data_IF_709409385451
#
_entry.id   IF_709409385451
#
_cell.length_a   1.000
_cell.length_b   1.000
_cell.length_c   1.000
_cell.angle_alpha   90.00
_cell.angle_beta   90.00
_cell.angle_gamma   90.00
#
_symmetry.space_group_name_H-M   'P 1'
#
loop_
_entity.id
_entity.type
_entity.pdbx_description
1 polymer ?
#
# COMPACT_ATOMS: atom_id res chain seq x y z
N UNK A 1 4.73 7.88 16.24
CA UNK A 1 4.47 6.18 15.46
C UNK A 1 3.55 7.23 14.02
N UNK A 2 4.32 7.36 13.35
CA UNK A 2 3.35 8.00 11.82
C UNK A 2 2.37 6.80 11.74
N UNK A 3 1.55 7.03 11.30
CA UNK A 3 0.44 6.27 11.18
C UNK A 3 0.63 5.49 9.90
N UNK A 4 0.19 3.87 10.07
CA UNK A 4 0.38 3.59 8.13
C UNK A 4 -1.51 3.15 8.48
N UNK A 5 -1.93 3.74 7.82
CA UNK A 5 -3.57 3.80 7.77
C UNK A 5 -4.08 2.08 7.13
N UNK A 6 -3.27 1.53 6.49
CA UNK A 6 -3.61 0.28 5.77
C UNK A 6 -3.05 -0.68 6.45
N UNK A 7 -2.50 -0.50 7.78
CA UNK A 7 -2.17 -1.59 8.86
C UNK A 7 -3.27 -1.33 10.44
N UNK A 8 -3.44 0.25 10.82
CA UNK A 8 -4.45 0.12 11.97
C UNK A 8 -5.76 1.33 11.26
N UNK A 9 -6.64 0.76 10.84
CA UNK A 9 -7.63 1.50 10.56
C UNK A 9 -8.12 3.00 11.65
N UNK A 10 -8.07 2.41 12.87
CA UNK A 10 -8.59 3.55 14.16
C UNK A 10 -7.49 4.37 14.43
N UNK A 11 -6.57 4.47 14.42
CA UNK A 11 -5.25 5.50 13.78
C UNK A 11 -5.04 5.90 12.96
N UNK A 12 -6.06 6.91 12.48
CA UNK A 12 -5.51 8.04 11.05
C UNK A 12 -4.99 9.25 12.09
N UNK A 13 -3.48 9.74 11.39
CA UNK A 13 -2.81 10.90 11.45
C UNK A 13 -3.11 11.89 10.32
N UNK A 14 -2.83 12.90 10.57
CA UNK A 14 -2.58 14.33 9.02
C UNK A 14 -1.84 13.59 8.32
N UNK A 15 -0.68 12.80 8.10
CA UNK A 15 -0.06 12.57 7.12
C UNK A 15 -0.95 10.91 6.50
N UNK A 16 -1.51 10.22 6.66
CA UNK A 16 -2.34 9.19 5.96
C UNK A 16 -3.25 10.31 5.55
N UNK A 17 -4.10 11.00 6.09
CA UNK A 17 -5.21 11.84 5.55
C UNK A 17 -4.64 12.62 4.10
N UNK A 18 -2.99 13.31 4.12
CA UNK A 18 -3.01 13.73 2.89
C UNK A 18 -2.27 12.61 1.84
N UNK A 19 -2.18 11.49 1.90
CA UNK A 19 -1.68 10.51 1.43
C UNK A 19 -3.14 10.27 1.01
N UNK A 20 -4.19 10.07 1.78
CA UNK A 20 -5.68 9.45 1.12
C UNK A 20 -6.16 10.66 0.01
N UNK A 21 -5.72 11.91 0.70
CA UNK A 21 -6.12 12.78 -0.98
C UNK A 21 -5.80 12.22 -2.06
N UNK A 22 -4.79 11.59 -2.55
CA UNK A 22 -4.02 11.05 -3.46
C UNK A 22 -4.74 9.75 -4.26
N UNK A 23 -5.23 9.96 -5.20
CA UNK A 23 -5.86 8.78 -5.95
C UNK A 23 -4.65 7.55 -7.02
N UNK A 24 -3.75 8.58 -7.00
CA UNK A 24 -2.64 7.90 -7.78
C UNK A 24 -1.24 8.25 -7.14
N UNK A 25 -0.30 7.50 -6.67
CA UNK A 25 1.12 7.68 -5.89
C UNK A 25 2.37 7.40 -6.80
N UNK A 26 2.81 7.71 -6.60
CA UNK A 26 4.26 7.58 -7.47
C UNK A 26 5.15 6.29 -6.73
N UNK A 27 5.94 5.67 -6.98
CA UNK A 27 6.51 4.82 -6.31
C UNK A 27 7.57 5.23 -4.73
N UNK A 28 7.97 6.43 -5.17
CA UNK A 28 8.80 7.61 -3.94
C UNK A 28 7.72 7.32 -3.15
N UNK A 29 6.58 8.03 -2.98
CA UNK A 29 5.29 7.98 -2.26
C UNK A 29 5.17 6.70 -1.71
N UNK A 30 4.99 5.69 -2.42
CA UNK A 30 4.46 4.47 -1.97
C UNK A 30 5.64 3.87 -0.96
N UNK A 31 6.42 4.29 -1.61
CA UNK A 31 7.48 3.52 -0.79
C UNK A 31 7.85 3.97 0.88
N UNK A 32 7.84 5.39 0.61
CA UNK A 32 7.96 6.57 2.34
C UNK A 32 6.65 6.07 2.82
N UNK A 33 5.24 6.10 2.06
CA UNK A 33 4.12 5.38 3.00
C UNK A 33 4.04 4.38 4.14
N UNK A 34 4.29 3.40 2.49
CA UNK A 34 4.12 1.97 3.00
C UNK A 34 5.21 1.33 3.60
N UNK A 35 6.28 1.98 3.56
CA UNK A 35 7.34 1.35 4.77
C UNK A 35 7.89 0.52 4.15
N UNK A 36 7.76 0.26 2.39
CA UNK A 36 7.91 -0.98 1.92
C UNK A 36 9.62 -0.57 0.77
N UNK A 37 10.43 -1.43 0.51
CA UNK A 37 11.38 -0.86 -0.38
C UNK A 37 10.62 -0.95 -1.50
N UNK A 38 11.60 -0.34 -2.79
CA UNK A 38 11.62 -0.48 -3.86
C UNK A 38 11.14 -1.45 -4.81
N UNK A 39 11.58 -2.58 -4.76
CA UNK A 39 11.83 -3.33 -5.16
C UNK A 39 10.54 -4.43 -4.93
N UNK A 40 9.79 -4.93 -3.30
CA UNK A 40 8.49 -5.06 -3.15
C UNK A 40 7.16 -4.28 -3.68
N UNK A 41 7.26 -3.11 -3.79
CA UNK A 41 6.56 -1.79 -4.29
C UNK A 41 6.47 -2.37 -5.86
N UNK A 42 7.30 -2.34 -6.38
CA UNK A 42 7.18 -2.58 -7.53
C UNK A 42 6.30 -3.92 -7.71
N UNK A 43 7.02 -5.12 -7.46
CA UNK A 43 6.35 -6.09 -7.52
C UNK A 43 5.04 -6.32 -7.43
N UNK A 44 4.42 -6.18 -6.34
CA UNK A 44 3.40 -5.91 -5.11
C UNK A 44 2.43 -4.82 -6.07
N UNK A 45 2.96 -3.95 -7.10
CA UNK A 45 2.18 -2.70 -7.78
C UNK A 45 1.88 -3.58 -9.30
N UNK A 46 2.64 -4.44 -9.66
CA UNK A 46 2.42 -5.56 -10.76
C UNK A 46 1.70 -6.28 -10.82
N UNK A 47 1.51 -7.07 -9.26
CA UNK A 47 0.84 -8.44 -9.16
C UNK A 47 -0.32 -7.68 -8.95
N UNK A 48 -0.99 -7.01 -8.61
CA UNK A 48 -2.09 -6.12 -8.40
C UNK A 48 -2.68 -5.66 -9.14
N UNK A 49 -1.89 -5.03 -10.84
CA UNK A 49 -2.83 -4.71 -11.59
C UNK A 49 -2.58 -3.26 -11.22
N UNK A 50 -2.19 -2.71 -10.27
CA UNK A 50 -2.54 -1.26 -9.79
C UNK A 50 -1.77 0.03 -10.40
N UNK A 51 -0.84 -0.52 -11.95
CA UNK A 51 0.05 0.03 -12.19
C UNK A 51 -0.39 0.56 -13.26
N UNK A 52 -0.13 2.72 -13.51
CA UNK A 52 -1.11 3.18 -14.58
C UNK A 52 0.53 3.77 -15.13
N UNK A 53 0.90 4.17 -16.48
CA UNK A 53 1.95 4.64 -17.17
C UNK A 53 1.01 5.98 -17.59
N UNK A 54 1.60 7.49 -17.83
CA UNK A 54 1.05 8.14 -18.36
C UNK A 54 2.47 8.63 -18.91
N UNK A 55 2.82 8.36 -19.88
CA UNK A 55 4.59 9.21 -21.12
C UNK A 55 5.56 8.08 -20.29
N UNK A 56 5.87 9.07 -20.14
CA UNK A 56 7.54 8.62 -19.27
C UNK A 56 7.38 8.14 -17.32
N UNK A 57 6.53 8.70 -16.86
CA UNK A 57 5.85 8.62 -15.79
C UNK A 57 5.14 7.13 -15.12
N UNK A 58 5.40 6.29 -13.87
CA UNK A 58 4.54 5.39 -13.80
C UNK A 58 3.69 6.04 -12.29
N UNK A 59 3.01 5.47 -12.28
CA UNK A 59 1.85 6.15 -11.31
C UNK A 59 1.36 4.36 -10.45
N UNK A 60 0.57 4.82 -9.52
CA UNK A 60 0.20 3.36 -8.78
C UNK A 60 -1.19 3.94 -8.17
N UNK A 61 -2.41 3.51 -8.67
CA UNK A 61 -3.84 3.59 -7.96
C UNK A 61 -3.63 2.88 -6.38
N UNK A 62 -3.88 4.17 -5.85
CA UNK A 62 -3.60 3.85 -4.08
C UNK A 62 -4.48 2.51 -3.97
N UNK A 63 -6.00 2.96 -4.28
CA UNK A 63 -7.37 2.24 -3.34
C UNK A 63 -7.20 0.45 -3.88
N UNK A 64 -6.43 0.20 -5.19
CA UNK A 64 -6.39 -1.15 -5.86
C UNK A 64 -5.44 -1.66 -4.98
N UNK A 65 -3.57 -0.68 -4.57
CA UNK A 65 -2.94 -1.54 -4.14
C UNK A 65 -3.18 -1.90 -2.53
N UNK A 66 -3.53 -0.86 -2.42
CA UNK A 66 -4.08 -1.15 -0.57
C UNK A 66 -4.81 -1.89 -0.47
N UNK A 67 -6.12 -2.15 -1.20
CA UNK A 67 -7.12 -3.58 -1.00
C UNK A 67 -6.39 -4.78 -1.09
N UNK A 68 -5.13 -4.66 -2.36
CA UNK A 68 -4.37 -6.13 -2.20
C UNK A 68 -3.13 -6.28 -1.07
N UNK A 69 -2.92 -5.10 -0.47
CA UNK A 69 -2.01 -5.36 1.08
C UNK A 69 -3.03 -5.87 2.15
N UNK A 70 -4.23 -5.32 2.21
CA UNK A 70 -5.04 -5.35 3.21
C UNK A 70 -5.66 -6.86 2.82
N UNK A 71 -5.40 -7.45 1.85
CA UNK A 71 -5.67 -8.72 1.65
C UNK A 71 -4.99 -9.86 2.14
N UNK A 72 -2.98 -9.46 1.90
CA UNK A 72 -2.43 -10.94 1.97
C UNK A 72 -1.84 -10.50 3.73
N UNK A 73 -1.95 -9.19 4.03
CA UNK A 73 -1.97 -9.48 5.65
C UNK A 73 -2.85 -10.14 6.30
N UNK A 74 -4.47 -10.58 6.22
CA UNK A 74 -5.41 -11.38 6.79
C UNK A 74 -4.89 -12.79 6.22
N UNK A 75 -4.78 -12.75 5.27
CA UNK A 75 -3.87 -14.89 4.39
C UNK A 75 -2.70 -14.73 5.92
N UNK A 76 -1.59 -13.82 5.80
CA UNK A 76 -0.55 -14.21 6.71
C UNK A 76 -1.20 -14.24 8.30
N UNK A 77 -2.46 -13.61 8.64
CA UNK A 77 -2.72 -13.39 10.23
C UNK A 77 -3.37 -14.65 10.35
N UNK A 78 -3.94 -15.13 9.15
CA UNK A 78 -5.22 -16.40 9.46
C UNK A 78 -3.87 -17.54 9.39
N UNK A 79 -2.97 -17.52 8.87
CA UNK A 79 -1.90 -18.68 9.28
C UNK A 79 -1.42 -18.90 10.43
N UNK A 80 -1.34 -17.72 11.31
CA UNK A 80 -0.66 -18.00 12.60
C UNK A 80 -1.32 -18.40 14.05
N UNK A 81 -2.65 -18.49 13.67
CA UNK A 81 -4.07 -18.71 14.52
C UNK A 81 -4.70 -20.05 13.87
N UNK A 82 -4.12 -20.87 12.97
CA UNK A 82 -4.50 -21.81 12.45
C UNK A 82 -2.87 -23.45 13.31
N UNK A 83 -2.06 -22.94 13.43
CA UNK A 83 -0.94 -23.35 14.27
C UNK A 83 -0.59 -23.54 15.96
N UNK A 84 -1.86 -23.04 16.24
CA UNK A 84 -1.88 -22.54 17.77
C UNK A 84 -3.08 -23.38 18.85
#
# INVERSE_FOLDING_TARGET
MSGNAWMYSDQIDDEDLEFMKHEFVTYSMACAYYGLGLKPVTRLSHECGAVYKIGRKVLIRRSIFEAYLRKQQKREGGKRNEQA
#
